data_IF_475751170053
#
_entry.id   IF_475751170053
#
_cell.length_a   1.000
_cell.length_b   1.000
_cell.length_c   1.000
_cell.angle_alpha   90.00
_cell.angle_beta   90.00
_cell.angle_gamma   90.00
#
_symmetry.space_group_name_H-M   'P 1'
#
loop_
_entity.id
_entity.type
_entity.pdbx_description
1 polymer ?
#
# COMPACT_ATOMS: atom_id res chain seq x y z
N UNK A 1 4.74 10.10 -11.30
CA UNK A 1 5.04 9.45 -12.64
C UNK A 1 3.72 8.04 -12.18
N UNK A 2 2.99 7.48 -13.46
CA UNK A 2 2.49 6.48 -13.73
C UNK A 2 1.79 5.37 -14.36
N UNK A 3 2.50 3.96 -13.70
CA UNK A 3 2.58 2.67 -14.09
C UNK A 3 1.47 2.07 -14.47
N UNK A 4 1.27 1.23 -15.69
CA UNK A 4 0.03 0.18 -15.94
C UNK A 4 1.04 -0.85 -14.66
N UNK A 5 -0.08 -1.52 -14.37
CA UNK A 5 0.21 -3.10 -13.84
C UNK A 5 0.75 -4.12 -15.00
N UNK A 6 1.33 -5.03 -15.04
CA UNK A 6 2.15 -5.66 -15.79
C UNK A 6 1.00 -6.81 -15.59
N UNK A 7 0.58 -7.78 -16.79
CA UNK A 7 0.32 -9.16 -16.51
C UNK A 7 -0.76 -9.70 -15.79
N UNK A 8 -1.14 -10.64 -15.86
CA UNK A 8 -1.90 -11.39 -15.37
C UNK A 8 -1.74 -12.81 -14.48
N UNK A 9 -2.03 -13.52 -13.83
CA UNK A 9 -2.01 -14.55 -12.94
C UNK A 9 -0.85 -14.58 -11.79
N UNK A 10 -0.16 -15.63 -11.32
CA UNK A 10 0.35 -15.23 -9.96
C UNK A 10 1.95 -14.98 -10.63
N UNK A 11 2.26 -14.88 -11.75
CA UNK A 11 3.68 -14.12 -12.31
C UNK A 11 3.68 -12.94 -12.63
N UNK A 12 2.62 -12.33 -13.27
CA UNK A 12 1.65 -10.78 -13.33
C UNK A 12 1.90 -10.28 -11.51
N UNK A 13 0.97 -11.01 -10.91
CA UNK A 13 0.92 -10.52 -9.84
C UNK A 13 2.33 -10.28 -8.54
N UNK A 14 3.20 -11.05 -8.84
CA UNK A 14 4.57 -10.89 -8.14
C UNK A 14 5.02 -9.75 -8.50
N UNK A 15 5.39 -9.55 -10.39
CA UNK A 15 5.92 -8.53 -10.79
C UNK A 15 5.32 -7.66 -10.49
N UNK A 16 3.86 -7.19 -10.17
CA UNK A 16 3.55 -6.08 -9.76
C UNK A 16 3.48 -5.90 -8.79
N UNK A 17 3.47 -6.74 -7.54
CA UNK A 17 4.67 -6.80 -6.25
C UNK A 17 5.69 -5.92 -6.06
N UNK A 18 7.10 -6.47 -7.04
CA UNK A 18 8.14 -6.07 -7.17
C UNK A 18 8.46 -4.57 -7.08
N UNK A 19 7.18 -4.33 -8.25
CA UNK A 19 7.06 -2.52 -9.16
C UNK A 19 7.24 -2.19 -7.89
N UNK A 20 5.80 -2.29 -7.13
CA UNK A 20 5.26 -1.69 -5.85
C UNK A 20 6.42 -1.43 -5.61
N UNK A 21 7.02 -1.98 -4.78
CA UNK A 21 8.37 -2.34 -3.91
C UNK A 21 9.33 -1.29 -3.95
N UNK A 22 9.82 -1.55 -5.36
CA UNK A 22 10.55 -0.36 -6.15
C UNK A 22 10.19 1.10 -6.03
N UNK A 23 9.00 1.23 -5.61
CA UNK A 23 8.26 2.26 -6.38
C UNK A 23 7.88 2.98 -4.41
N UNK A 24 8.10 2.72 -3.86
CA UNK A 24 7.80 2.45 -2.58
C UNK A 24 9.37 2.43 -1.75
N UNK A 25 10.26 2.19 -2.38
CA UNK A 25 11.91 2.16 -1.84
C UNK A 25 12.42 4.01 -2.27
N UNK A 26 11.50 3.71 -3.53
CA UNK A 26 12.02 4.99 -4.39
C UNK A 26 11.44 6.30 -3.80
N UNK A 27 10.61 6.36 -3.18
CA UNK A 27 9.62 7.55 -2.58
C UNK A 27 10.42 7.50 -1.48
N UNK A 28 10.54 7.00 -0.76
CA UNK A 28 10.97 6.88 0.43
C UNK A 28 12.62 7.65 0.56
N UNK A 29 13.24 7.12 -0.93
CA UNK A 29 14.56 8.37 -0.89
C UNK A 29 14.33 9.98 -1.41
N UNK A 30 13.21 10.27 -1.49
CA UNK A 30 12.83 11.92 -1.38
C UNK A 30 12.07 12.45 -0.54
N UNK A 31 12.95 13.37 -0.64
CA UNK A 31 13.18 14.49 0.35
C UNK A 31 12.19 14.91 1.16
N UNK A 32 11.18 15.62 0.11
CA UNK A 32 9.50 16.16 0.74
C UNK A 32 9.11 14.42 1.08
N UNK A 33 8.95 13.65 0.85
CA UNK A 33 8.25 12.50 1.39
C UNK A 33 9.14 12.09 2.64
N UNK A 34 9.92 12.11 2.61
CA UNK A 34 10.94 11.64 3.98
C UNK A 34 10.59 12.82 4.92
N UNK A 35 10.44 13.87 4.88
CA UNK A 35 9.77 15.04 5.85
C UNK A 35 8.54 14.91 5.98
N UNK A 36 7.51 14.68 5.46
CA UNK A 36 6.17 14.34 5.27
C UNK A 36 6.10 12.83 6.57
N UNK A 37 7.18 11.84 6.32
CA UNK A 37 6.93 10.93 6.68
C UNK A 37 7.42 11.01 8.21
N UNK A 38 7.99 11.73 8.54
CA UNK A 38 9.33 12.02 9.55
C UNK A 38 7.92 12.73 10.66
N UNK A 39 7.03 13.36 10.28
CA UNK A 39 5.92 13.65 10.94
C UNK A 39 4.89 12.96 11.96
N UNK A 40 5.29 11.57 11.40
CA UNK A 40 4.13 11.03 12.37
C UNK A 40 4.98 10.19 13.57
N UNK A 41 4.47 9.92 14.50
CA UNK A 41 4.96 9.82 15.94
C UNK A 41 5.05 8.57 16.18
N UNK A 42 4.29 7.57 15.36
CA UNK A 42 4.31 6.03 15.54
C UNK A 42 3.33 5.80 14.40
N UNK A 43 3.55 4.05 14.52
CA UNK A 43 2.75 3.26 13.65
C UNK A 43 1.31 3.79 13.26
N UNK A 44 0.85 3.78 15.03
CA UNK A 44 -0.83 4.35 14.99
C UNK A 44 -1.22 5.40 14.53
N UNK A 45 -0.13 6.37 14.78
CA UNK A 45 -0.47 7.94 14.41
C UNK A 45 -0.54 7.31 12.98
N UNK A 46 0.22 7.13 12.09
CA UNK A 46 0.10 6.95 10.51
C UNK A 46 -1.12 6.24 10.32
N UNK A 47 -1.67 5.39 10.53
CA UNK A 47 -2.79 4.59 10.28
C UNK A 47 -3.65 5.60 10.60
N UNK A 48 -4.14 6.14 11.68
CA UNK A 48 -5.27 7.17 12.10
C UNK A 48 -5.62 8.50 10.94
N UNK A 49 -4.03 9.02 11.14
CA UNK A 49 -4.55 10.19 9.68
C UNK A 49 -4.40 9.54 8.54
N UNK A 50 -4.06 8.24 8.22
CA UNK A 50 -4.39 8.07 6.47
C UNK A 50 -6.07 7.40 6.83
N UNK A 51 -6.32 6.81 7.11
CA UNK A 51 -7.40 6.18 7.19
C UNK A 51 -8.46 7.57 7.31
N UNK A 52 -8.39 8.61 8.04
CA UNK A 52 -9.17 9.50 8.07
C UNK A 52 -9.12 10.22 6.53
N UNK A 53 -7.70 10.61 5.99
CA UNK A 53 -7.71 11.45 4.28
C UNK A 53 -8.13 10.34 3.28
N UNK A 54 -7.75 9.28 3.67
CA UNK A 54 -8.58 7.92 2.37
C UNK A 54 -9.87 8.12 1.88
N UNK A 55 -9.33 8.29 0.48
CA UNK A 55 -10.89 8.29 -0.57
C UNK A 55 -10.47 6.66 -1.69
N UNK A 56 -11.47 6.10 -1.09
CA UNK A 56 -11.40 4.76 -2.31
C UNK A 56 -11.92 5.92 -3.92
N UNK A 57 -10.58 5.24 -4.70
CA UNK A 57 -11.06 5.45 -6.30
C UNK A 57 -10.70 4.18 -6.94
N UNK A 58 -11.93 3.61 -7.69
CA UNK A 58 -11.38 2.43 -8.71
C UNK A 58 -11.19 3.29 -9.85
N UNK A 59 -10.64 1.98 -10.96
CA UNK A 59 -9.98 2.86 -11.93
C UNK A 59 -10.27 1.20 -13.18
N UNK A 60 -10.49 1.88 -14.12
CA UNK A 60 -11.10 1.34 -15.23
C UNK A 60 -9.90 0.25 -15.91
N UNK A 61 -8.30 0.89 -15.58
CA UNK A 61 -7.41 0.43 -16.39
C UNK A 61 -6.65 0.60 -14.88
N UNK A 62 -5.95 -0.43 -14.51
CA UNK A 62 -5.16 -0.71 -13.31
C UNK A 62 -3.88 -0.16 -13.15
N UNK A 63 -3.71 0.66 -12.19
CA UNK A 63 -2.82 1.64 -12.69
C UNK A 63 -1.63 2.31 -11.17
N UNK A 64 -0.74 1.96 -11.17
CA UNK A 64 0.18 2.49 -9.97
C UNK A 64 0.59 3.89 -10.20
N UNK A 65 -0.25 4.37 -8.71
CA UNK A 65 0.50 5.84 -8.67
C UNK A 65 1.83 5.69 -7.93
N UNK A 66 2.63 6.65 -8.54
CA UNK A 66 4.19 6.90 -7.21
C UNK A 66 3.73 7.37 -6.13
N UNK A 67 3.93 7.07 -4.86
CA UNK A 67 3.89 7.64 -3.59
C UNK A 67 3.92 9.06 -3.34
N UNK A 68 4.98 9.49 -4.07
CA UNK A 68 5.17 11.22 -4.00
C UNK A 68 4.34 11.79 -5.10
N UNK A 69 3.39 11.49 -5.81
CA UNK A 69 2.56 11.70 -6.64
C UNK A 69 1.19 11.73 -5.68
N UNK A 70 0.85 10.97 -4.87
CA UNK A 70 -0.06 10.85 -3.82
C UNK A 70 -0.31 11.73 -2.78
N UNK A 71 1.27 11.85 -2.19
CA UNK A 71 1.64 12.74 -1.53
C UNK A 71 1.45 14.20 -2.05
N UNK A 72 1.99 14.77 -2.95
CA UNK A 72 1.31 16.46 -3.90
C UNK A 72 -0.15 16.28 -3.84
N UNK A 73 -1.12 15.00 -3.87
CA UNK A 73 -2.43 14.98 -4.10
C UNK A 73 -3.22 15.45 -2.83
N UNK A 74 -2.59 14.66 -1.89
CA UNK A 74 -2.90 14.54 -0.13
C UNK A 74 -2.80 16.26 0.02
N UNK A 75 -1.45 17.11 0.42
CA UNK A 75 -0.63 18.11 0.20
C UNK A 75 -1.76 19.52 -0.40
N UNK A 76 -2.23 19.10 -1.59
CA UNK A 76 -3.44 20.19 -2.07
C UNK A 76 -4.75 20.22 -1.74
N UNK A 77 -5.33 19.13 -1.89
CA UNK A 77 -6.99 18.51 -0.97
C UNK A 77 -6.96 18.39 -0.07
N UNK A 78 -6.09 18.01 0.94
CA UNK A 78 -6.28 16.62 1.76
C UNK A 78 -6.74 14.93 1.79
N UNK A 79 -7.02 15.25 0.68
CA UNK A 79 -7.44 13.36 0.82
C UNK A 79 -6.03 12.50 -0.04
N UNK A 80 -6.26 11.15 0.17
CA UNK A 80 -5.29 10.36 -0.33
C UNK A 80 -6.56 9.29 -0.73
N UNK A 81 -6.18 9.87 -2.25
CA UNK A 81 -7.22 8.89 -3.15
C UNK A 81 -6.55 7.79 -3.82
N UNK A 82 -7.05 6.61 -3.87
CA UNK A 82 -6.50 5.32 -4.84
C UNK A 82 -7.06 4.18 -4.43
N UNK A 83 -6.28 3.41 -5.31
CA UNK A 83 -6.96 2.07 -4.90
C UNK A 83 -6.57 0.94 -3.78
N UNK A 84 -6.28 -0.03 -3.77
CA UNK A 84 -5.66 -0.93 -2.40
C UNK A 84 -4.34 -1.04 -2.73
N UNK A 85 -3.79 -0.71 -3.85
CA UNK A 85 -2.51 -1.06 -4.30
C UNK A 85 -1.85 0.49 -4.03
N UNK A 86 -2.09 1.60 -4.30
CA UNK A 86 -1.65 3.10 -4.32
C UNK A 86 -1.60 3.14 -3.06
N UNK A 87 -2.68 2.51 -1.94
CA UNK A 87 -2.78 2.66 -0.54
C UNK A 87 -1.70 2.28 -0.01
N UNK A 88 -1.46 0.63 -0.01
CA UNK A 88 -0.40 -0.16 0.04
C UNK A 88 0.99 0.47 -0.02
N UNK A 89 1.49 1.05 -1.21
CA UNK A 89 2.35 1.33 -1.10
C UNK A 89 2.86 2.94 -0.61
N UNK A 90 1.55 3.39 -0.70
CA UNK A 90 1.96 5.10 0.42
C UNK A 90 2.14 4.65 1.94
N UNK A 91 1.42 3.84 2.46
CA UNK A 91 2.13 3.38 3.73
C UNK A 91 3.28 2.27 4.11
N UNK A 92 3.43 1.83 2.52
CA UNK A 92 5.05 1.15 2.87
C UNK A 92 6.50 1.91 2.46
N UNK A 93 5.94 2.83 1.88
CA UNK A 93 7.01 4.32 1.42
C UNK A 93 7.00 4.80 3.11
N UNK A 94 6.19 5.38 4.10
CA UNK A 94 6.19 6.09 5.17
C UNK A 94 7.11 4.81 6.01
N UNK A 95 6.79 3.73 5.55
CA UNK A 95 7.36 2.43 7.15
C UNK A 95 8.96 2.43 6.57
N UNK A 96 9.25 2.68 5.73
CA UNK A 96 10.83 2.64 4.93
C UNK A 96 11.50 3.87 5.58
N UNK A 97 10.88 4.64 5.27
CA UNK A 97 11.82 6.32 6.00
C UNK A 97 11.70 5.48 7.26
N UNK A 98 10.45 5.49 8.16
CA UNK A 98 10.76 5.87 9.58
C UNK A 98 11.57 4.15 9.90
N UNK A 99 12.36 3.41 9.30
CA UNK A 99 12.96 1.98 9.36
C UNK A 99 11.96 0.77 9.96
N UNK A 100 11.10 0.85 9.44
CA UNK A 100 9.92 0.12 10.04
C UNK A 100 9.90 -1.36 8.78
N UNK A 101 10.11 -2.52 9.27
CA UNK A 101 10.22 -3.23 8.25
C UNK A 101 8.43 -3.68 7.37
N UNK A 102 8.57 -3.73 6.38
CA UNK A 102 7.58 -3.51 5.77
C UNK A 102 6.89 -4.89 4.58
N UNK A 103 6.28 -5.16 4.26
CA UNK A 103 5.71 -6.11 3.03
C UNK A 103 4.27 -6.04 2.70
N UNK A 104 4.22 -6.31 1.40
CA UNK A 104 2.98 -6.67 0.76
C UNK A 104 2.77 -7.81 0.33
N UNK A 105 1.31 -7.68 0.88
CA UNK A 105 0.63 -9.31 0.97
C UNK A 105 -0.33 -9.38 -0.37
N UNK A 106 -0.32 -9.97 -1.22
CA UNK A 106 -1.60 -9.96 -2.10
C UNK A 106 -2.81 -11.28 -1.53
N UNK A 107 -3.56 -11.07 -2.00
CA UNK A 107 -4.55 -11.97 -1.50
C UNK A 107 -5.54 -12.51 -2.72
N UNK A 108 -6.00 -13.81 -2.32
CA UNK A 108 -7.29 -14.21 -3.48
C UNK A 108 -8.25 -14.31 -2.00
N UNK A 109 -9.44 -13.47 -2.52
CA UNK A 109 -10.65 -13.09 -1.33
C UNK A 109 -11.76 -13.89 -1.83
N UNK A 110 -12.04 -14.63 -2.88
CA UNK A 110 -12.97 -15.58 -3.36
C UNK A 110 -12.28 -16.74 -3.24
N UNK A 111 -13.21 -17.62 -2.97
CA UNK A 111 -12.64 -19.28 -3.02
C UNK A 111 -12.38 -20.06 -4.10
N UNK A 112 -12.78 -19.47 -5.47
CA UNK A 112 -12.49 -20.08 -6.42
C UNK A 112 -11.73 -19.27 -7.55
N UNK A 113 -11.08 -18.09 -6.92
CA UNK A 113 -10.54 -17.17 -8.12
C UNK A 113 -9.00 -17.62 -8.06
N UNK A 114 -8.60 -17.83 -9.52
CA UNK A 114 -7.59 -17.94 -9.82
C UNK A 114 -6.41 -17.08 -9.89
N UNK A 115 -6.88 -15.76 -9.53
CA UNK A 115 -6.15 -14.51 -9.55
C UNK A 115 -6.20 -13.43 -8.00
N UNK A 116 -5.27 -12.87 -7.66
CA UNK A 116 -5.34 -12.26 -6.65
C UNK A 116 -6.09 -11.02 -6.98
N UNK A 117 -7.06 -10.51 -5.75
CA UNK A 117 -7.71 -9.59 -6.09
C UNK A 117 -7.83 -8.40 -5.06
N UNK A 118 -6.95 -8.30 -4.45
CA UNK A 118 -6.76 -7.32 -3.35
C UNK A 118 -4.73 -7.77 -2.80
N UNK A 119 -4.53 -6.27 -2.50
CA UNK A 119 -3.32 -6.59 -1.78
C UNK A 119 -3.09 -5.17 -0.40
N UNK A 120 -2.66 -5.44 0.64
CA UNK A 120 -2.29 -5.07 1.98
C UNK A 120 -1.40 -4.91 2.02
N UNK A 121 -0.31 -3.88 3.19
CA UNK A 121 0.46 -3.85 3.86
C UNK A 121 0.48 -4.05 5.00
N UNK A 122 1.66 -4.66 5.36
CA UNK A 122 1.97 -5.55 6.74
C UNK A 122 3.13 -4.95 7.21
N UNK A 123 3.12 -4.73 8.59
CA UNK A 123 3.93 -3.85 9.23
C UNK A 123 4.64 -5.01 10.35
N UNK A 124 5.82 -4.53 10.43
CA UNK A 124 6.56 -5.56 11.81
C UNK A 124 7.17 -4.74 13.03
N UNK A 125 6.37 -4.89 13.85
CA UNK A 125 6.48 -4.41 15.16
C UNK A 125 5.78 -5.05 16.72
N UNK A 126 6.82 -4.95 17.40
CA UNK A 126 6.11 -5.54 18.69
C UNK A 126 6.24 -7.11 18.37
N UNK A 127 7.16 -7.36 17.91
CA UNK A 127 7.54 -8.80 17.25
C UNK A 127 6.49 -10.03 16.55
N UNK A 128 5.90 -8.95 15.69
CA UNK A 128 4.69 -9.58 14.97
C UNK A 128 4.31 -8.43 13.88
N UNK A 129 3.83 -9.34 12.49
CA UNK A 129 3.07 -8.71 11.38
C UNK A 129 1.94 -8.26 11.92
N UNK A 130 1.62 -6.80 11.24
CA UNK A 130 0.23 -6.29 11.70
C UNK A 130 0.18 -5.59 10.35
N UNK A 131 -1.36 -5.49 9.87
CA UNK A 131 -1.92 -5.31 8.47
C UNK A 131 -2.34 -3.97 8.79
N UNK A 132 -2.02 -3.09 7.61
CA UNK A 132 -2.66 -1.86 7.78
C UNK A 132 -3.99 -1.67 6.61
N UNK A 133 -4.78 -1.44 6.79
CA UNK A 133 -5.45 -1.47 4.95
C UNK A 133 -7.30 -0.57 5.31
N UNK A 134 -7.06 0.35 5.17
CA UNK A 134 -8.28 1.51 5.24
C UNK A 134 -8.92 1.15 3.82
N UNK A 135 -9.31 0.26 3.01
CA UNK A 135 -9.93 0.22 2.25
C UNK A 135 -11.39 -0.85 2.81
N UNK A 136 -10.70 -1.65 4.04
CA UNK A 136 -11.60 -2.34 4.60
C UNK A 136 -12.37 -1.78 5.84
N UNK A 137 -13.56 -1.91 5.95
CA UNK A 137 -14.42 -1.80 6.93
C UNK A 137 -14.53 -2.01 8.30
N UNK A 138 -14.13 -1.00 9.36
CA UNK A 138 -14.14 -1.73 10.57
C UNK A 138 -14.95 -3.10 11.05
N UNK A 139 -14.25 -4.02 11.56
CA UNK A 139 -15.44 -5.35 11.83
C UNK A 139 -16.00 -6.33 10.85
N UNK A 140 -15.35 -6.00 9.31
CA UNK A 140 -15.11 -6.79 8.57
C UNK A 140 -13.80 -8.05 8.74
N UNK A 141 -14.66 -9.25 8.18
CA UNK A 141 -13.18 -10.32 8.27
C UNK A 141 -13.10 -10.44 6.84
N UNK A 142 -11.48 -10.60 6.56
CA UNK A 142 -11.04 -10.68 5.27
C UNK A 142 -10.99 -12.04 5.20
N UNK A 143 -11.06 -13.23 4.17
CA UNK A 143 -10.62 -14.48 4.07
C UNK A 143 -10.01 -14.28 3.47
N UNK A 144 -8.79 -15.11 3.56
CA UNK A 144 -7.17 -15.63 2.64
C UNK A 144 -7.50 -16.80 2.10
N UNK A 145 -7.85 -17.11 0.85
CA UNK A 145 -8.23 -18.16 0.31
C UNK A 145 -6.28 -18.54 -0.42
N UNK A 146 -5.83 -17.81 -0.59
CA UNK A 146 -4.50 -17.72 -0.85
C UNK A 146 -3.55 -16.42 -0.77
N UNK A 147 -1.98 -16.81 -0.61
CA UNK A 147 -1.51 -15.41 -0.16
C UNK A 147 -0.03 -14.94 -1.02
N UNK A 148 0.19 -13.76 -1.16
CA UNK A 148 1.80 -13.86 -1.83
C UNK A 148 2.43 -12.61 -1.08
N UNK A 149 3.57 -12.54 -0.56
CA UNK A 149 4.36 -11.60 0.01
C UNK A 149 5.64 -11.46 -0.71
N UNK A 150 5.23 -9.98 -0.99
CA UNK A 150 7.13 -9.48 -1.40
C UNK A 150 7.50 -8.22 -0.31
N UNK A 151 8.74 -8.24 0.26
CA UNK A 151 9.04 -7.65 1.58
C UNK A 151 9.84 -6.14 0.56
N UNK A 152 9.79 -5.37 1.34
CA UNK A 152 9.66 -3.96 0.84
C UNK A 152 11.49 -3.13 1.46
#
# INVERSE_FOLDING_TARGET
>A
MRLMSIGSGEQGTLETLRIMASLARDAANNPEFQSFARSFRSIDHVNAELYHAFKYRDEEIETLYHPVFNLEHLQQTGQLTGDCDDIAMFYAAIFTVLGIPSRFVAMKTRKHDDEFSHVVVEAFSNNRWKRYDPTVIPGMVQIDYGRMTEYV
#
